data_IF_748189823737
#
_entry.id   IF_748189823737
#
_cell.length_a   1.000
_cell.length_b   1.000
_cell.length_c   1.000
_cell.angle_alpha   90.00
_cell.angle_beta   90.00
_cell.angle_gamma   90.00
#
_symmetry.space_group_name_H-M   'P 1'
#
loop_
_entity.id
_entity.type
_entity.pdbx_description
1 polymer ?
#
# COMPACT_ATOMS: atom_id res chain seq x y z
N UNK A 1 -3.75 0.08 1.12
CA UNK A 1 -4.34 -0.78 2.14
C UNK A 1 -6.27 -0.31 1.96
N UNK A 2 -6.89 -1.25 1.13
CA UNK A 2 -8.37 -0.55 1.46
C UNK A 2 -9.49 -0.61 2.76
N UNK A 3 -10.18 0.62 3.17
CA UNK A 3 -10.15 0.99 3.93
C UNK A 3 -11.76 0.40 4.34
N UNK A 4 -12.15 -0.64 3.37
CA UNK A 4 -13.05 -1.55 4.18
C UNK A 4 -12.36 -2.91 4.02
N UNK A 5 -10.97 -3.16 3.76
CA UNK A 5 -10.39 -4.32 3.93
C UNK A 5 -10.50 -4.52 5.70
N UNK A 6 -10.52 -5.71 6.61
CA UNK A 6 -10.71 -6.53 7.28
C UNK A 6 -9.21 -6.11 8.00
N UNK A 7 -7.89 -5.75 7.21
CA UNK A 7 -7.03 -5.50 7.88
C UNK A 7 -6.56 -4.24 7.81
N UNK A 8 -7.27 -3.57 7.34
CA UNK A 8 -7.29 -1.54 7.35
C UNK A 8 -6.51 -1.48 8.91
N UNK A 9 -6.95 -1.24 9.96
CA UNK A 9 -6.63 -0.90 11.24
C UNK A 9 -5.37 -1.79 11.46
N UNK A 10 -4.93 -3.21 11.16
CA UNK A 10 -3.90 -3.32 11.57
C UNK A 10 -2.67 -3.08 10.69
N UNK A 11 -2.70 -2.91 9.48
CA UNK A 11 -1.71 -2.20 8.32
C UNK A 11 -1.46 -0.82 9.21
N UNK A 12 -2.83 0.23 9.53
CA UNK A 12 -2.44 1.20 9.85
C UNK A 12 -1.23 1.24 11.53
N UNK A 13 -1.90 0.11 12.24
CA UNK A 13 -0.96 -0.20 13.41
C UNK A 13 0.81 -0.47 13.00
N UNK A 14 0.70 -1.03 12.13
CA UNK A 14 2.11 -1.43 11.56
C UNK A 14 2.80 -0.09 10.53
N UNK A 15 1.60 0.27 10.20
CA UNK A 15 2.43 1.25 9.65
C UNK A 15 3.50 2.54 10.65
N UNK A 16 2.30 2.52 11.36
CA UNK A 16 2.71 3.68 12.96
C UNK A 16 3.44 2.86 13.55
N UNK A 17 4.02 1.51 13.96
CA UNK A 17 5.09 0.98 14.44
C UNK A 17 6.60 1.10 13.66
N UNK A 18 6.59 1.38 12.27
CA UNK A 18 7.77 1.58 11.70
C UNK A 18 8.23 2.56 12.36
N UNK A 19 10.00 2.17 12.59
CA UNK A 19 11.28 3.25 13.13
C UNK A 19 11.13 4.51 12.04
N UNK A 20 10.73 4.10 10.96
CA UNK A 20 10.36 5.43 9.71
C UNK A 20 9.54 5.10 8.42
N UNK A 21 8.95 6.42 8.65
CA UNK A 21 7.64 6.34 7.86
C UNK A 21 8.22 5.50 6.63
N UNK A 22 7.23 4.71 5.82
CA UNK A 22 7.56 4.63 4.84
C UNK A 22 7.37 5.93 3.21
N UNK A 23 7.84 5.37 2.42
CA UNK A 23 8.15 6.45 1.39
C UNK A 23 6.76 6.57 0.65
N UNK A 24 6.32 5.49 0.60
CA UNK A 24 4.61 5.45 0.02
C UNK A 24 4.03 5.00 0.65
N UNK A 25 2.74 4.90 0.92
CA UNK A 25 1.98 4.58 1.94
C UNK A 25 0.24 5.12 1.27
N UNK A 26 -0.38 3.78 0.97
CA UNK A 26 -1.76 4.27 0.39
C UNK A 26 -2.60 3.38 0.91
N UNK A 27 -3.95 4.56 1.13
CA UNK A 27 -4.62 3.86 2.17
C UNK A 27 -6.09 4.58 1.69
N UNK A 28 -7.04 4.05 0.96
CA UNK A 28 -8.06 4.18 0.16
C UNK A 28 -9.22 3.41 -0.12
N UNK A 29 -10.26 4.09 -0.69
CA UNK A 29 -11.67 2.90 -0.51
C UNK A 29 -11.45 1.77 -1.28
N UNK A 30 -11.92 0.97 -1.26
CA UNK A 30 -12.01 -0.61 -1.19
C UNK A 30 -11.66 -2.02 0.06
N UNK A 31 -11.88 -3.20 -0.62
CA UNK A 31 -11.66 -3.79 -0.02
C UNK A 31 -10.49 -5.06 -0.46
N UNK A 32 -10.53 -5.85 0.45
CA UNK A 32 -9.56 -7.00 -0.21
C UNK A 32 -9.93 -7.77 -1.03
N UNK A 33 -9.28 -7.33 -2.58
CA UNK A 33 -9.73 -7.63 -3.42
C UNK A 33 -8.85 -7.72 -4.86
N UNK A 34 -8.64 -8.63 -5.60
CA UNK A 34 -8.04 -8.72 -6.62
C UNK A 34 -7.95 -7.22 -7.83
N UNK A 35 -9.62 -6.76 -7.37
CA UNK A 35 -9.71 -5.39 -8.02
C UNK A 35 -8.75 -4.27 -8.05
N UNK A 36 -8.65 -4.31 -6.50
CA UNK A 36 -8.14 -3.22 -5.40
C UNK A 36 -6.36 -3.22 -5.92
N UNK A 37 -6.04 -4.48 -5.34
CA UNK A 37 -4.97 -5.04 -5.88
C UNK A 37 -4.34 -4.70 -7.10
N UNK A 38 -5.01 -4.75 -8.47
CA UNK A 38 -4.34 -4.72 -9.92
C UNK A 38 -4.49 -3.01 -9.92
N UNK A 39 -5.62 -2.49 -9.27
CA UNK A 39 -5.87 -0.70 -9.70
C UNK A 39 -4.87 -0.11 -9.30
N UNK A 40 -4.08 -0.74 -7.95
CA UNK A 40 -2.78 0.17 -7.32
C UNK A 40 -1.47 -0.91 -8.02
N UNK A 41 -1.38 -1.51 -8.73
CA UNK A 41 -0.52 -1.79 -9.32
C UNK A 41 0.55 -1.27 -10.24
N UNK A 42 0.48 -0.58 -10.95
CA UNK A 42 0.82 0.48 -11.99
C UNK A 42 1.85 1.59 -10.95
N UNK A 43 1.04 2.13 -10.15
CA UNK A 43 1.62 2.73 -8.94
C UNK A 43 3.08 2.14 -8.34
N UNK A 44 2.90 0.54 -7.41
CA UNK A 44 3.63 0.52 -7.02
C UNK A 44 4.61 -0.34 -8.16
N UNK A 45 4.72 -0.67 -9.01
CA UNK A 45 5.97 -0.79 -10.03
C UNK A 45 6.34 0.57 -10.42
N UNK A 46 5.67 1.47 -10.65
CA UNK A 46 6.55 2.95 -11.01
C UNK A 46 7.43 3.07 -9.61
N UNK A 47 7.12 3.20 -8.39
CA UNK A 47 8.25 3.01 -7.19
C UNK A 47 8.78 1.96 -7.21
N UNK A 48 8.96 0.83 -7.52
CA UNK A 48 9.75 -0.24 -7.79
C UNK A 48 10.86 0.26 -8.46
N UNK A 49 10.52 0.68 -9.79
CA UNK A 49 11.38 0.88 -10.96
C UNK A 49 12.54 2.18 -10.99
N UNK A 50 11.89 3.22 -10.02
CA UNK A 50 12.45 4.05 -9.56
C UNK A 50 13.84 3.32 -8.18
N UNK A 51 13.78 2.18 -7.74
CA UNK A 51 14.59 1.62 -6.97
C UNK A 51 15.86 0.31 -7.91
N UNK A 52 14.89 0.07 -8.89
CA UNK A 52 15.79 -1.26 -9.41
C UNK A 52 16.67 -0.76 -10.53
N UNK A 53 16.11 0.54 -11.23
CA UNK A 53 16.79 1.07 -12.72
C UNK A 53 18.09 1.63 -12.05
N UNK A 54 19.40 1.25 -11.66
CA UNK A 54 20.41 1.24 -11.42
C UNK A 54 21.09 1.57 -12.90
#
# INVERSE_FOLDING_TARGET
CGTEDSFYGPAQEFVAALPQPPEITSFSEGGHSRYYWNDHTLDAFSFLATHLAA
#
